data_IF_571218121962
#
_entry.id   IF_571218121962
#
_cell.length_a   1.000
_cell.length_b   1.000
_cell.length_c   1.000
_cell.angle_alpha   90.00
_cell.angle_beta   90.00
_cell.angle_gamma   90.00
#
_symmetry.space_group_name_H-M   'P 1'
#
loop_
_entity.id
_entity.type
_entity.pdbx_description
1 polymer ?
#
# COMPACT_ATOMS: atom_id res chain seq x y z
N UNK A 1 -21.08 7.24 14.83
CA UNK A 1 -20.65 8.40 14.90
C UNK A 1 -19.05 8.73 13.99
N UNK A 2 -19.52 8.83 12.95
CA UNK A 2 -18.40 9.08 11.91
C UNK A 2 -17.21 10.05 12.71
N UNK A 3 -15.99 9.54 13.01
CA UNK A 3 -15.23 10.77 13.50
C UNK A 3 -14.83 11.29 12.35
N UNK A 4 -14.94 13.08 12.24
CA UNK A 4 -14.15 13.58 11.34
C UNK A 4 -12.57 14.06 12.01
N UNK A 5 -12.06 12.72 11.72
CA UNK A 5 -10.44 12.58 12.06
C UNK A 5 -9.53 13.13 10.98
N UNK A 6 -9.71 13.75 9.60
CA UNK A 6 -9.70 14.25 8.40
C UNK A 6 -9.97 15.40 7.71
N UNK A 7 -10.78 15.91 9.02
CA UNK A 7 -11.83 17.04 8.47
C UNK A 7 -10.88 18.06 8.36
N UNK A 8 -10.93 18.96 6.87
CA UNK A 8 -9.90 19.87 6.42
C UNK A 8 -8.49 19.34 5.94
N UNK A 9 -8.29 18.35 5.80
CA UNK A 9 -7.12 17.53 5.44
C UNK A 9 -7.10 17.31 4.44
N UNK A 10 -6.20 17.18 3.14
CA UNK A 10 -5.98 16.54 1.80
C UNK A 10 -5.26 16.28 1.07
N UNK A 11 -5.33 14.91 0.17
CA UNK A 11 -4.00 14.13 -0.22
C UNK A 11 -4.32 13.79 -1.52
N UNK A 12 -3.31 12.55 -1.85
CA UNK A 12 -3.43 12.31 -3.01
C UNK A 12 -3.69 10.44 -2.66
N UNK A 13 -4.65 10.03 -3.47
CA UNK A 13 -4.38 8.36 -3.21
C UNK A 13 -3.82 7.99 -4.01
N UNK A 14 -2.51 7.08 -4.56
CA UNK A 14 -2.50 5.79 -5.47
C UNK A 14 -3.16 4.78 -5.62
N UNK A 15 -3.83 4.15 -6.84
CA UNK A 15 -3.68 2.75 -7.19
C UNK A 15 -5.04 2.11 -6.67
N UNK A 16 -5.77 3.27 -6.64
CA UNK A 16 -7.54 2.70 -6.68
C UNK A 16 -7.60 2.09 -8.14
N UNK A 17 -8.03 0.85 -8.10
CA UNK A 17 -8.60 0.20 -9.26
C UNK A 17 -9.82 0.05 -9.56
N UNK A 18 -10.36 -0.81 -8.36
CA UNK A 18 -11.57 -1.51 -8.23
C UNK A 18 -11.93 -1.63 -6.70
N UNK A 19 -13.21 -2.25 -6.76
CA UNK A 19 -14.08 -1.92 -5.02
C UNK A 19 -13.13 -3.21 -4.11
N UNK A 20 -12.40 -4.18 -4.70
CA UNK A 20 -11.32 -4.90 -4.10
C UNK A 20 -9.79 -4.47 -3.71
N UNK A 21 -9.54 -3.48 -4.16
CA UNK A 21 -8.27 -2.84 -3.61
C UNK A 21 -8.57 -2.08 -2.52
N UNK A 22 -7.31 -1.76 -1.81
CA UNK A 22 -7.09 -1.17 -0.37
C UNK A 22 -7.13 0.01 -0.61
N UNK A 23 -6.45 0.84 -1.55
CA UNK A 23 -6.61 1.82 -2.30
C UNK A 23 -8.07 2.60 -2.13
N UNK A 24 -8.66 1.70 -2.93
CA UNK A 24 -10.63 1.92 -2.86
C UNK A 24 -11.06 2.18 -1.51
N UNK A 25 -10.85 1.15 -0.66
CA UNK A 25 -11.24 0.73 0.64
C UNK A 25 -11.08 2.46 1.47
N UNK A 26 -9.58 2.78 1.25
CA UNK A 26 -8.86 3.89 1.69
C UNK A 26 -9.42 5.14 1.16
N UNK A 27 -10.02 5.41 0.41
CA UNK A 27 -10.69 6.56 -0.08
C UNK A 27 -11.84 6.69 0.01
N UNK A 28 -13.01 5.78 0.56
CA UNK A 28 -14.04 5.44 0.97
C UNK A 28 -13.81 5.96 2.67
N UNK A 29 -12.86 6.05 3.61
CA UNK A 29 -12.51 5.77 4.49
C UNK A 29 -12.01 7.50 4.78
N UNK A 30 -11.07 7.68 3.84
CA UNK A 30 -10.87 8.73 4.29
C UNK A 30 -11.82 9.90 3.53
N UNK A 31 -12.87 9.50 3.09
CA UNK A 31 -14.21 10.64 2.31
C UNK A 31 -14.85 11.10 3.74
N UNK A 32 -15.04 9.73 4.23
CA UNK A 32 -16.40 9.23 5.67
C UNK A 32 -15.09 10.27 6.87
N UNK A 33 -13.88 10.24 6.65
CA UNK A 33 -13.38 10.52 7.33
C UNK A 33 -13.55 12.17 7.66
N UNK A 34 -13.96 12.76 6.25
CA UNK A 34 -13.94 14.34 6.44
C UNK A 34 -12.68 14.76 5.36
N UNK A 35 -11.91 13.78 4.96
CA UNK A 35 -10.64 14.10 3.87
C UNK A 35 -11.24 14.63 2.58
N UNK A 36 -10.36 15.34 2.24
CA UNK A 36 -10.57 15.50 0.51
C UNK A 36 -9.09 15.27 0.08
N UNK A 37 -9.27 14.33 -1.37
CA UNK A 37 -8.28 13.86 -2.15
C UNK A 37 -8.25 13.62 -3.94
N UNK A 38 -7.33 14.20 -4.20
CA UNK A 38 -7.47 13.33 -5.59
C UNK A 38 -6.91 11.96 -5.48
N UNK A 39 -7.73 11.36 -6.38
CA UNK A 39 -7.37 9.79 -7.08
C UNK A 39 -6.51 9.89 -8.23
N UNK A 40 -5.42 8.69 -8.10
CA UNK A 40 -4.68 8.77 -9.36
C UNK A 40 -4.17 7.09 -9.83
N UNK A 41 -4.06 7.00 -11.26
CA UNK A 41 -3.43 5.79 -11.53
C UNK A 41 -2.47 5.95 -12.54
N UNK A 42 -1.80 4.94 -13.03
CA UNK A 42 -1.72 4.79 -14.53
C UNK A 42 -2.95 4.86 -15.68
N UNK A 43 -2.47 5.62 -16.33
CA UNK A 43 -3.59 5.78 -17.81
C UNK A 43 -4.12 4.59 -18.28
N UNK A 44 -3.43 3.83 -18.11
CA UNK A 44 -3.62 2.32 -18.52
C UNK A 44 -4.67 1.79 -17.65
N UNK A 45 -3.97 1.65 -16.48
CA UNK A 45 -5.04 1.43 -15.15
C UNK A 45 -6.72 2.11 -14.96
N UNK A 46 -6.68 3.15 -15.18
CA UNK A 46 -7.91 3.87 -15.35
C UNK A 46 -8.71 3.15 -16.12
N UNK A 47 -8.68 2.79 -17.57
CA UNK A 47 -9.60 2.40 -18.81
C UNK A 47 -9.66 0.97 -18.45
N UNK A 48 -8.99 0.25 -17.47
CA UNK A 48 -9.18 -1.34 -17.04
C UNK A 48 -9.96 -1.07 -15.81
N UNK A 49 -10.18 -0.54 -14.99
CA UNK A 49 -10.93 -0.01 -13.45
C UNK A 49 -12.13 0.30 -13.65
N UNK A 50 -12.52 0.32 -12.62
CA UNK A 50 -14.07 1.27 -12.32
C UNK A 50 -13.82 2.45 -11.54
N UNK A 51 -12.58 3.08 -11.70
CA UNK A 51 -11.90 4.41 -10.26
C UNK A 51 -12.68 5.67 -10.41
N UNK A 52 -13.54 5.52 -11.86
CA UNK A 52 -14.71 6.92 -12.26
C UNK A 52 -15.74 6.45 -10.94
N UNK A 53 -16.39 5.76 -10.77
CA UNK A 53 -17.45 5.41 -9.53
C UNK A 53 -17.25 5.74 -8.55
N UNK A 54 -15.43 5.49 -7.98
CA UNK A 54 -15.29 5.74 -6.83
C UNK A 54 -14.86 7.75 -7.16
N UNK A 55 -14.52 8.12 -7.52
CA UNK A 55 -14.40 9.25 -8.04
C UNK A 55 -15.73 10.03 -7.90
N UNK A 56 -16.79 9.76 -8.75
CA UNK A 56 -18.27 10.14 -8.19
C UNK A 56 -18.29 10.04 -7.20
N UNK A 57 -18.29 9.03 -6.47
CA UNK A 57 -18.93 8.71 -4.96
C UNK A 57 -18.14 9.63 -3.32
N UNK A 58 -17.07 10.02 -3.82
CA UNK A 58 -16.08 10.50 -3.28
C UNK A 58 -15.80 11.70 -3.48
N UNK A 59 -16.45 12.51 -4.77
CA UNK A 59 -16.38 13.72 -4.99
C UNK A 59 -14.90 14.18 -4.88
N UNK A 60 -14.47 13.10 -5.46
CA UNK A 60 -12.81 13.02 -5.77
C UNK A 60 -12.40 12.93 -7.23
N UNK A 61 -11.34 14.52 -7.36
CA UNK A 61 -11.16 14.64 -9.18
C UNK A 61 -9.85 13.45 -9.48
N UNK A 62 -10.12 12.68 -10.53
CA UNK A 62 -9.15 11.86 -10.90
C UNK A 62 -7.95 12.15 -11.68
N UNK A 63 -6.73 12.43 -11.34
CA UNK A 63 -5.67 13.32 -12.26
C UNK A 63 -4.93 11.29 -12.76
N UNK A 64 -4.93 11.49 -14.12
CA UNK A 64 -3.28 10.75 -14.42
C UNK A 64 -2.45 10.61 -14.60
N UNK A 65 -2.08 9.85 -13.87
CA UNK A 65 -0.59 10.07 -14.07
C UNK A 65 0.35 8.23 -13.95
N UNK A 66 1.13 8.46 -14.47
CA UNK A 66 2.01 6.92 -14.31
C UNK A 66 3.41 7.27 -13.57
N UNK A 67 3.67 6.62 -12.10
CA UNK A 67 4.28 6.90 -10.90
C UNK A 67 5.45 6.76 -11.57
N UNK A 68 6.36 5.65 -12.44
CA UNK A 68 7.32 5.65 -13.29
C UNK A 68 7.57 6.87 -13.81
N UNK A 69 7.29 8.05 -14.50
CA UNK A 69 7.24 9.09 -15.32
C UNK A 69 7.72 9.98 -13.67
N UNK A 70 8.39 10.68 -14.26
CA UNK A 70 8.80 11.92 -13.15
C UNK A 70 8.09 12.87 -13.51
N UNK A 71 8.01 13.38 -14.72
CA UNK A 71 6.82 14.32 -15.21
C UNK A 71 5.42 14.95 -14.58
N UNK A 72 4.68 13.22 -15.18
CA UNK A 72 3.46 12.80 -14.68
C UNK A 72 3.51 12.75 -12.98
N UNK A 73 4.54 12.71 -12.53
CA UNK A 73 4.16 13.06 -10.89
C UNK A 73 4.66 14.88 -10.58
N UNK A 74 5.40 15.69 -11.12
CA UNK A 74 5.47 16.89 -11.35
C UNK A 74 3.99 17.44 -11.43
N UNK A 75 3.49 17.16 -12.45
CA UNK A 75 2.23 18.13 -13.06
C UNK A 75 1.15 17.66 -11.89
N UNK A 76 1.11 15.83 -11.46
CA UNK A 76 -0.25 15.54 -10.89
C UNK A 76 0.39 16.32 -9.58
N UNK A 77 1.13 16.05 -8.58
CA UNK A 77 1.40 16.94 -7.35
C UNK A 77 1.31 18.48 -7.78
N UNK A 78 1.20 19.05 -8.89
CA UNK A 78 0.82 20.42 -9.12
C UNK A 78 -0.84 20.61 -9.24
N UNK A 79 -1.29 20.08 -9.74
CA UNK A 79 -2.45 19.82 -10.29
C UNK A 79 -3.19 19.61 -9.41
N UNK A 80 -2.92 18.55 -8.18
CA UNK A 80 -3.76 18.46 -6.87
C UNK A 80 -2.93 19.29 -5.93
N UNK A 81 -2.19 19.90 -5.79
CA UNK A 81 -2.27 21.55 -4.77
C UNK A 81 -3.13 22.17 -5.22
N UNK A 82 -3.33 22.73 -6.55
CA UNK A 82 -4.28 23.96 -7.24
C UNK A 82 -5.28 23.28 -6.74
N UNK A 83 -5.79 22.01 -7.42
CA UNK A 83 -7.67 21.33 -6.98
C UNK A 83 -7.73 21.70 -5.61
N UNK A 84 -7.05 21.03 -4.99
CA UNK A 84 -7.47 20.75 -3.54
C UNK A 84 -7.46 22.17 -2.62
N UNK A 85 -6.94 23.03 -3.31
CA UNK A 85 -6.40 24.79 -2.86
C UNK A 85 -5.39 24.82 -1.50
N UNK A 86 -4.51 23.82 -1.95
CA UNK A 86 -2.99 23.94 -1.14
C UNK A 86 -2.42 22.98 -0.54
N UNK A 87 -1.34 23.05 0.13
CA UNK A 87 -0.32 21.51 0.52
C UNK A 87 -1.63 20.74 0.82
N UNK A 88 -0.34 19.50 0.68
CA UNK A 88 -0.86 17.85 0.99
C UNK A 88 -0.73 17.17 2.36
N UNK A 89 -1.48 17.13 3.24
CA UNK A 89 -1.73 16.41 4.70
C UNK A 89 -1.03 15.00 4.77
N UNK A 90 -1.71 14.57 3.47
CA UNK A 90 -1.50 12.63 3.36
C UNK A 90 -1.09 12.58 2.36
N UNK A 91 -0.36 11.60 1.55
CA UNK A 91 -0.45 10.60 0.36
C UNK A 91 0.29 8.96 0.74
N UNK A 92 -1.16 8.63 -0.36
CA UNK A 92 -1.16 6.71 -0.14
C UNK A 92 -0.36 6.75 -1.22
N UNK A 93 0.69 5.58 -0.97
CA UNK A 93 1.45 4.90 -2.35
C UNK A 93 0.74 3.47 -1.85
N UNK A 94 -0.17 3.16 -2.88
CA UNK A 94 -0.23 1.52 -3.22
C UNK A 94 -0.58 1.20 -4.39
N UNK A 95 0.72 1.02 -4.74
CA UNK A 95 1.28 0.31 -5.76
C UNK A 95 2.38 -0.51 -5.69
N UNK A 96 2.04 -1.73 -6.79
CA UNK A 96 2.98 -2.98 -7.23
C UNK A 96 2.41 -3.60 -8.15
N UNK A 97 3.40 -4.14 -8.54
CA UNK A 97 3.39 -5.15 -9.59
C UNK A 97 4.35 -6.05 -10.18
N UNK A 98 4.70 -7.37 -10.10
CA UNK A 98 5.57 -8.56 -10.30
C UNK A 98 5.07 -8.87 -11.83
N UNK A 99 5.92 -8.80 -13.26
CA UNK A 99 5.21 -9.95 -14.00
C UNK A 99 5.62 -11.13 -13.93
N UNK A 100 7.23 -10.98 -13.09
CA UNK A 100 7.61 -12.82 -12.76
C UNK A 100 6.72 -13.60 -11.94
N UNK A 101 5.82 -12.99 -10.99
CA UNK A 101 5.16 -13.71 -10.22
C UNK A 101 3.50 -14.19 -10.82
N UNK A 102 3.58 -13.39 -11.60
CA UNK A 102 2.29 -13.20 -12.62
C UNK A 102 2.24 -14.28 -13.67
N UNK A 103 3.68 -14.80 -13.97
CA UNK A 103 3.95 -15.81 -14.77
C UNK A 103 4.58 -17.32 -14.34
N UNK A 104 4.66 -16.75 -12.53
CA UNK A 104 4.84 -17.94 -12.24
C UNK A 104 6.48 -18.67 -12.13
N UNK A 105 7.41 -17.71 -12.35
CA UNK A 105 8.41 -17.49 -12.85
C UNK A 105 9.06 -18.30 -10.88
N UNK A 106 9.87 -19.56 -11.08
CA UNK A 106 10.91 -20.02 -10.03
C UNK A 106 11.44 -18.11 -9.54
N UNK A 107 11.78 -18.10 -8.36
CA UNK A 107 12.92 -17.31 -8.08
C UNK A 107 14.15 -17.14 -8.33
N UNK A 108 14.85 -18.29 -8.59
CA UNK A 108 16.25 -19.02 -9.48
C UNK A 108 16.37 -19.06 -10.89
N UNK A 109 14.98 -18.38 -11.12
CA UNK A 109 14.91 -17.95 -13.06
C UNK A 109 14.01 -17.00 -13.26
N UNK A 110 14.20 -16.05 -12.94
CA UNK A 110 13.96 -14.47 -12.79
C UNK A 110 14.11 -14.17 -14.17
N UNK A 111 13.06 -13.62 -14.95
CA UNK A 111 13.58 -12.83 -16.19
C UNK A 111 13.97 -11.29 -15.34
N UNK A 112 15.27 -11.12 -16.07
CA UNK A 112 15.86 -9.52 -15.41
C UNK A 112 14.86 -8.46 -16.42
N UNK A 113 14.60 -8.07 -17.39
CA UNK A 113 13.55 -6.85 -18.10
C UNK A 113 12.31 -6.96 -17.37
N UNK A 114 11.95 -8.00 -17.15
CA UNK A 114 10.47 -8.07 -16.26
C UNK A 114 11.11 -7.42 -14.31
N UNK A 115 12.06 -8.32 -13.47
CA UNK A 115 12.43 -7.73 -12.77
C UNK A 115 12.49 -5.91 -12.28
N UNK A 116 13.27 -5.57 -13.14
CA UNK A 116 13.73 -4.25 -13.68
C UNK A 116 12.44 -3.10 -13.95
N UNK A 117 11.08 -3.97 -14.66
CA UNK A 117 10.43 -3.34 -14.66
C UNK A 117 9.04 -3.00 -13.39
N UNK A 118 9.60 -4.52 -12.84
CA UNK A 118 8.84 -4.34 -11.48
C UNK A 118 9.56 -3.94 -10.24
N UNK A 119 10.60 -3.73 -10.05
CA UNK A 119 10.74 -2.91 -9.38
C UNK A 119 10.75 -1.83 -9.63
N UNK A 120 10.86 -0.93 -10.93
CA UNK A 120 10.42 0.51 -11.06
C UNK A 120 9.46 0.88 -10.61
N UNK A 121 8.04 0.28 -11.23
CA UNK A 121 6.77 0.09 -10.96
C UNK A 121 6.45 0.28 -9.73
N UNK A 122 7.25 -0.58 -8.79
CA UNK A 122 6.82 -1.08 -7.41
C UNK A 122 7.52 -0.42 -5.84
N UNK A 123 8.99 0.20 -6.57
CA UNK A 123 9.38 0.64 -5.73
C UNK A 123 10.58 1.68 -6.33
N UNK A 124 10.82 1.76 -7.28
CA UNK A 124 11.46 2.90 -7.18
C UNK A 124 10.41 4.52 -7.88
N UNK A 125 9.15 4.05 -8.25
CA UNK A 125 7.91 4.79 -8.51
C UNK A 125 7.88 5.64 -7.04
N UNK A 126 7.89 4.99 -5.99
CA UNK A 126 7.88 5.61 -4.60
C UNK A 126 9.07 6.21 -4.27
N UNK A 127 10.45 6.08 -4.27
CA UNK A 127 11.32 7.08 -4.64
C UNK A 127 11.26 8.28 -5.63
N UNK A 128 10.55 7.90 -6.75
CA UNK A 128 10.45 9.18 -7.97
C UNK A 128 9.33 10.10 -7.17
N UNK A 129 8.61 9.33 -6.62
CA UNK A 129 6.87 10.36 -5.87
C UNK A 129 7.64 11.15 -5.15
N UNK A 130 8.35 10.30 -3.51
CA UNK A 130 9.09 11.36 -2.41
C UNK A 130 10.27 12.53 -3.11
N UNK A 131 10.55 12.05 -3.81
CA UNK A 131 11.64 13.36 -4.65
C UNK A 131 10.97 14.45 -4.69
N UNK A 132 9.63 14.16 -5.65
CA UNK A 132 8.63 14.93 -6.07
C UNK A 132 8.10 16.07 -5.01
N UNK A 133 7.49 15.04 -4.29
CA UNK A 133 7.10 15.91 -2.53
C UNK A 133 7.91 16.66 -2.16
N UNK A 134 9.12 16.63 -2.28
CA UNK A 134 10.38 16.84 -1.50
C UNK A 134 10.48 18.02 -2.19
N UNK A 135 10.74 17.98 -3.38
CA UNK A 135 11.52 19.13 -4.10
C UNK A 135 10.63 20.06 -3.78
N UNK A 136 9.45 19.84 -4.50
CA UNK A 136 8.40 21.22 -4.55
C UNK A 136 7.41 21.68 -2.87
N UNK A 137 8.15 21.16 -2.06
CA UNK A 137 7.11 21.27 -0.67
C UNK A 137 6.38 21.33 -0.70
N UNK A 138 5.64 20.11 -1.03
CA UNK A 138 4.28 19.98 -1.55
C UNK A 138 3.31 19.55 -0.19
N UNK A 139 3.91 19.09 0.88
CA UNK A 139 3.13 18.61 2.43
C UNK A 139 3.21 19.48 2.97
N UNK A 140 2.10 19.52 3.65
CA UNK A 140 1.95 20.01 5.08
C UNK A 140 2.88 19.90 6.16
N UNK A 141 2.92 20.70 7.37
CA UNK A 141 3.81 20.11 8.02
C UNK A 141 2.79 18.97 9.02
N UNK A 142 3.39 17.70 9.64
CA UNK A 142 2.38 16.68 10.76
C UNK A 142 1.95 16.03 9.18
N UNK A 143 2.26 16.54 8.32
CA UNK A 143 1.88 15.89 6.85
C UNK A 143 2.21 13.91 7.10
N UNK A 144 1.61 13.27 6.66
CA UNK A 144 1.82 11.70 6.42
C UNK A 144 1.76 10.73 5.43
N UNK A 145 2.69 10.23 4.86
CA UNK A 145 3.08 10.35 3.52
C UNK A 145 3.10 8.22 4.06
N UNK A 146 2.17 7.16 3.22
CA UNK A 146 2.27 6.33 3.83
C UNK A 146 2.26 5.52 2.66
N UNK A 147 3.49 4.07 2.36
CA UNK A 147 3.34 3.16 1.71
C UNK A 147 2.76 1.94 1.73
N UNK A 148 2.35 0.67 1.18
CA UNK A 148 1.92 -0.46 1.35
C UNK A 148 3.00 -1.24 1.19
N UNK A 149 3.45 -2.08 2.55
CA UNK A 149 4.93 -3.12 2.24
C UNK A 149 4.04 -4.60 2.49
N UNK A 150 4.59 -5.37 2.67
CA UNK A 150 4.12 -6.95 2.89
C UNK A 150 5.51 -7.53 3.80
N UNK A 151 5.09 -8.38 4.70
CA UNK A 151 5.85 -9.04 5.30
C UNK A 151 7.06 -9.87 4.71
N UNK A 152 6.37 -10.28 3.70
CA UNK A 152 7.88 -10.95 2.07
C UNK A 152 9.06 -10.09 2.34
N UNK A 153 9.10 -8.70 2.40
CA UNK A 153 9.71 -8.15 2.95
C UNK A 153 11.46 -8.21 3.84
N UNK A 154 10.78 -9.10 4.91
CA UNK A 154 11.38 -9.33 6.00
C UNK A 154 11.56 -11.42 6.30
N UNK A 155 10.59 -11.45 5.44
CA UNK A 155 10.54 -12.94 5.74
C UNK A 155 10.27 -14.12 4.50
N UNK A 156 10.71 -14.78 4.14
CA UNK A 156 10.96 -15.57 3.00
C UNK A 156 9.69 -16.33 2.23
N UNK A 157 8.82 -15.72 1.63
CA UNK A 157 7.83 -16.50 0.97
C UNK A 157 7.60 -16.68 -0.68
N UNK A 158 8.42 -17.71 -0.69
CA UNK A 158 8.71 -18.80 -2.17
C UNK A 158 8.05 -18.13 -3.60
N UNK A 159 6.65 -18.07 -3.17
CA UNK A 159 6.15 -17.74 -4.78
C UNK A 159 6.02 -16.29 -4.73
N UNK A 160 5.86 -15.48 -3.63
CA UNK A 160 6.19 -14.03 -3.80
C UNK A 160 7.15 -13.34 -4.55
N UNK A 161 8.49 -13.82 -4.79
CA UNK A 161 9.43 -13.79 -5.75
C UNK A 161 10.02 -12.39 -5.69
N UNK A 162 10.35 -11.87 -6.41
CA UNK A 162 10.97 -10.48 -6.98
C UNK A 162 10.23 -9.05 -6.03
N UNK A 163 8.98 -9.67 -5.85
CA UNK A 163 8.14 -8.47 -5.09
C UNK A 163 8.61 -8.60 -3.73
N UNK A 164 9.05 -9.77 -3.35
CA UNK A 164 9.46 -9.35 -1.77
C UNK A 164 10.99 -8.58 -1.95
N UNK A 165 11.59 -8.31 -2.84
CA UNK A 165 12.69 -8.17 -3.25
C UNK A 165 12.00 -6.29 -3.39
N UNK A 166 11.17 -5.85 -3.87
CA UNK A 166 10.50 -4.99 -3.84
C UNK A 166 10.05 -4.02 -2.75
N UNK A 167 9.24 -5.13 -1.93
CA UNK A 167 8.68 -4.48 -0.64
C UNK A 167 10.01 -4.34 0.43
N UNK A 168 11.38 -4.91 -0.27
CA UNK A 168 12.32 -4.65 1.18
C UNK A 168 13.01 -3.41 0.68
N UNK A 169 13.15 -3.27 -0.88
CA UNK A 169 13.06 -2.02 -0.96
C UNK A 169 12.79 -0.40 -0.53
N UNK A 170 11.31 -0.86 -0.99
CA UNK A 170 10.12 0.42 -0.60
C UNK A 170 10.20 0.82 1.17
N UNK A 171 10.72 -0.20 1.67
CA UNK A 171 10.83 -0.09 2.85
C UNK A 171 11.69 0.73 3.23
N UNK A 172 12.65 0.29 2.78
CA UNK A 172 14.10 1.33 2.85
C UNK A 172 14.07 2.60 2.26
N UNK A 173 13.50 2.64 1.22
CA UNK A 173 13.01 4.28 0.78
C UNK A 173 12.08 5.18 1.66
N UNK A 174 11.27 4.20 2.65
CA UNK A 174 10.68 4.94 3.51
C UNK A 174 10.88 5.65 4.83
N UNK A 175 12.47 4.80 5.02
CA UNK A 175 12.84 5.15 6.10
C UNK A 175 13.91 6.16 5.72
N UNK A 176 14.41 6.25 4.81
CA UNK A 176 15.67 6.93 4.43
C UNK A 176 14.87 8.44 3.97
N UNK A 177 13.96 8.56 3.30
CA UNK A 177 13.30 10.08 2.91
C UNK A 177 12.31 10.42 4.07
N UNK A 178 12.21 9.11 5.21
CA UNK A 178 11.61 9.80 6.35
C UNK A 178 12.47 10.32 7.70
N UNK A 179 13.50 10.23 7.31
CA UNK A 179 14.70 10.39 8.31
C UNK A 179 14.45 12.74 7.56
N UNK A 180 14.75 12.82 6.66
CA UNK A 180 14.63 14.31 5.63
C UNK A 180 13.47 15.04 6.09
N UNK A 181 12.33 14.37 5.48
CA UNK A 181 10.95 15.03 6.04
C UNK A 181 11.22 14.77 7.11
N UNK A 182 11.07 14.33 7.77
CA UNK A 182 10.74 14.35 9.82
C UNK A 182 11.49 15.41 10.48
N UNK A 183 12.60 15.81 9.62
CA UNK A 183 13.65 16.46 10.35
C UNK A 183 13.40 17.92 9.96
N UNK A 184 13.50 17.92 8.34
CA UNK A 184 13.38 19.41 7.80
C UNK A 184 11.84 19.87 7.66
N UNK A 185 11.10 19.02 7.60
CA UNK A 185 9.56 19.50 7.23
C UNK A 185 8.56 18.67 8.03
N UNK A 186 8.98 18.31 9.20
CA UNK A 186 7.97 17.60 10.17
C UNK A 186 6.77 16.58 9.21
N UNK A 187 7.40 16.16 8.09
CA UNK A 187 6.26 15.55 7.71
C UNK A 187 6.47 13.75 8.36
N UNK A 188 5.71 12.60 7.90
CA UNK A 188 5.78 11.53 9.01
C UNK A 188 5.68 10.57 7.37
N UNK A 189 7.03 9.34 7.54
CA UNK A 189 6.38 8.38 6.37
C UNK A 189 6.49 7.06 6.77
N UNK A 190 5.75 6.37 6.82
CA UNK A 190 5.42 5.13 7.22
C UNK A 190 5.56 3.96 6.00
N UNK A 191 5.60 2.84 6.21
CA UNK A 191 4.95 1.54 5.65
C UNK A 191 3.95 0.52 6.62
N UNK A 192 2.89 -0.04 5.43
CA UNK A 192 1.80 -0.93 6.57
C UNK A 192 2.16 -1.97 5.70
N UNK A 193 2.79 -3.10 6.54
CA UNK A 193 3.25 -4.33 6.49
C UNK A 193 1.47 -4.75 6.41
N UNK A 194 0.82 -5.05 5.58
CA UNK A 194 -1.04 -5.75 5.50
C UNK A 194 -0.71 -7.02 5.40
N UNK A 195 -1.69 -8.00 5.78
CA UNK A 195 -2.03 -9.00 5.97
C UNK A 195 -1.97 -9.54 3.87
N UNK A 196 -2.15 -10.71 3.98
CA UNK A 196 -2.29 -10.88 2.49
C UNK A 196 -4.24 -10.88 1.81
N UNK A 197 -4.28 -10.18 1.37
CA UNK A 197 -5.61 -9.70 0.68
C UNK A 197 -5.79 -9.94 -0.30
N UNK A 198 -7.37 -10.83 -0.56
CA UNK A 198 -7.77 -10.77 -1.70
C UNK A 198 -7.82 -9.28 -2.50
N UNK A 199 -7.11 -8.87 -3.33
CA UNK A 199 -7.20 -8.07 -4.30
C UNK A 199 -7.30 -8.26 -5.65
N UNK A 200 -7.64 -7.33 -6.47
CA UNK A 200 -7.43 -7.80 -8.33
C UNK A 200 -6.13 -7.99 -8.29
N UNK A 201 -5.01 -7.14 -7.92
CA UNK A 201 -3.69 -7.32 -8.05
C UNK A 201 -3.02 -9.02 -7.16
N UNK A 202 -3.49 -8.64 -6.34
CA UNK A 202 -3.27 -10.31 -5.28
C UNK A 202 -3.40 -11.44 -6.33
N UNK A 203 -4.64 -11.34 -7.41
CA UNK A 203 -5.36 -12.97 -7.99
C UNK A 203 -3.93 -13.30 -8.98
N UNK A 204 -3.01 -12.39 -9.05
CA UNK A 204 -2.05 -12.86 -10.23
C UNK A 204 -0.96 -13.85 -9.27
N UNK A 205 -0.69 -13.91 -7.80
CA UNK A 205 -0.39 -14.68 -7.16
C UNK A 205 -0.66 -16.40 -6.89
N UNK A 206 0.49 -17.17 -7.57
CA UNK A 206 0.14 -18.64 -7.47
C UNK A 206 0.23 -19.10 -6.50
N UNK A 207 -0.95 -19.40 -5.95
CA UNK A 207 -1.21 -20.24 -4.14
C UNK A 207 -1.58 -19.41 -3.75
N UNK A 208 -2.24 -18.33 -3.81
CA UNK A 208 -2.80 -17.10 -3.17
C UNK A 208 -3.95 -17.49 -2.04
N UNK A 209 -4.45 -18.57 -2.36
CA UNK A 209 -6.09 -19.05 -1.72
C UNK A 209 -5.28 -20.31 -0.41
N UNK A 210 -4.25 -20.91 -0.77
CA UNK A 210 -3.66 -21.82 0.24
C UNK A 210 -3.18 -20.38 0.74
N UNK A 211 -2.33 -19.18 0.57
CA UNK A 211 -1.49 -18.50 1.02
C UNK A 211 -2.56 -17.50 2.33
N UNK A 212 -3.74 -17.29 1.82
CA UNK A 212 -5.17 -16.58 2.73
C UNK A 212 -5.37 -17.58 3.86
N UNK A 213 -5.49 -18.79 3.50
CA UNK A 213 -6.04 -19.81 4.85
C UNK A 213 -5.12 -20.15 5.81
N UNK A 214 -3.69 -19.93 5.20
CA UNK A 214 -2.70 -20.55 6.36
C UNK A 214 -2.25 -18.96 7.23
N UNK A 215 -2.85 -17.72 6.48
CA UNK A 215 -2.36 -16.74 7.05
C UNK A 215 -3.62 -17.01 8.45
N UNK A 216 -4.76 -17.00 7.82
CA UNK A 216 -6.18 -16.31 8.47
C UNK A 216 -5.49 -17.57 9.60
N UNK A 217 -5.38 -19.46 9.98
CA UNK A 217 -5.29 -19.81 10.93
C UNK A 217 -3.83 -19.77 11.76
N UNK A 218 -2.60 -18.75 10.68
CA UNK A 218 -2.17 -18.33 12.07
C UNK A 218 -2.00 -17.40 12.63
N UNK A 219 -2.52 -16.41 12.28
CA UNK A 219 -2.84 -14.84 12.93
C UNK A 219 -3.86 -15.02 13.88
N UNK A 220 -3.80 -14.99 15.00
CA UNK A 220 -4.31 -14.76 16.00
C UNK A 220 -5.65 -13.36 15.77
N UNK A 221 -5.57 -12.84 15.32
CA UNK A 221 -7.00 -11.91 14.86
C UNK A 221 -7.32 -12.05 13.95
N UNK A 222 -6.91 -13.64 13.25
CA UNK A 222 -7.01 -13.44 11.87
C UNK A 222 -6.57 -12.58 10.56
N UNK A 223 -7.31 -12.70 9.23
CA UNK A 223 -6.68 -11.74 7.92
C UNK A 223 -7.03 -10.24 8.27
N UNK A 224 -6.90 -9.25 8.49
CA UNK A 224 -7.25 -7.94 8.21
C UNK A 224 -7.59 -7.72 6.85
N UNK A 225 -9.04 -7.45 7.00
CA UNK A 225 -9.50 -7.17 4.98
C UNK A 225 -8.97 -5.78 4.50
N UNK A 226 -8.91 -5.29 3.78
CA UNK A 226 -8.97 -4.11 2.58
C UNK A 226 -8.95 -2.75 3.53
N UNK A 227 -10.82 -2.93 4.26
CA UNK A 227 -11.51 -1.69 4.92
C UNK A 227 -10.68 -2.20 6.81
N UNK A 228 -10.37 -2.63 7.41
CA UNK A 228 -9.62 -2.91 8.28
C UNK A 228 -8.15 -1.96 7.71
N UNK A 229 -7.92 -2.20 7.03
CA UNK A 229 -6.59 -1.56 6.48
C UNK A 229 -6.54 -0.57 6.07
N UNK A 230 -7.50 0.11 5.99
CA UNK A 230 -8.08 1.66 5.31
C UNK A 230 -8.42 1.89 6.32
N UNK A 231 -9.15 1.96 7.75
CA UNK A 231 -9.49 2.33 8.98
C UNK A 231 -7.90 3.01 9.78
N UNK A 232 -7.00 1.75 9.51
CA UNK A 232 -5.74 1.51 10.28
C UNK A 232 -4.71 3.04 9.40
N UNK A 233 -5.18 3.57 8.04
CA UNK A 233 -4.33 4.26 7.26
C UNK A 233 -5.14 5.43 7.51
N UNK A 234 -6.25 5.50 7.83
CA UNK A 234 -6.89 7.25 8.25
C UNK A 234 -6.31 7.31 9.70
N UNK A 235 -6.34 6.68 10.43
CA UNK A 235 -5.57 6.52 11.59
C UNK A 235 -4.29 7.47 11.69
N UNK A 236 -3.11 6.76 10.77
CA UNK A 236 -1.79 7.14 10.36
C UNK A 236 -1.79 8.49 9.61
N UNK A 237 -2.88 9.11 9.31
CA UNK A 237 -3.18 10.17 7.95
C UNK A 237 -3.26 11.32 9.58
N UNK A 238 -4.22 10.85 10.41
CA UNK A 238 -4.74 11.73 11.45
C UNK A 238 -3.38 12.11 12.62
N UNK A 239 -3.70 13.12 13.46
CA UNK A 239 -2.76 13.81 14.09
C UNK A 239 -2.48 12.75 15.24
N UNK A 240 -3.43 11.95 15.67
CA UNK A 240 -3.55 10.81 16.66
C UNK A 240 -1.90 10.10 16.14
N UNK A 241 -1.27 9.87 15.33
CA UNK A 241 0.49 9.37 15.25
C UNK A 241 1.26 10.12 14.57
N UNK A 242 1.09 11.76 15.37
CA UNK A 242 2.32 12.72 15.45
C UNK A 242 3.73 12.62 15.44
N UNK A 243 4.03 11.11 16.36
CA UNK A 243 5.48 10.60 16.32
C UNK A 243 5.57 9.40 15.98
N UNK A 244 4.77 9.04 15.23
CA UNK A 244 5.06 7.92 14.60
C UNK A 244 5.14 8.00 12.73
N UNK A 245 7.02 7.71 12.52
CA UNK A 245 7.26 7.67 11.50
C UNK A 245 8.60 6.70 11.37
N UNK A 246 9.25 6.57 10.11
CA UNK A 246 10.49 5.70 9.75
C UNK A 246 10.07 4.27 10.29
N UNK A 247 8.75 3.36 10.70
CA UNK A 247 8.26 2.41 10.53
C UNK A 247 7.78 1.71 9.59
N UNK A 248 7.63 0.21 9.69
CA UNK A 248 7.28 -0.67 9.11
C UNK A 248 5.99 -0.62 10.32
N UNK A 249 4.86 -0.68 10.06
CA UNK A 249 3.82 -1.03 11.01
C UNK A 249 3.06 -2.32 10.60
N UNK A 250 2.87 -3.37 11.10
CA UNK A 250 2.69 -4.56 11.07
C UNK A 250 0.65 -4.47 11.35
N UNK A 251 0.13 -4.68 10.10
CA UNK A 251 -1.44 -5.06 10.17
C UNK A 251 -1.88 -6.10 9.57
N UNK A 252 -1.80 -7.40 10.80
CA UNK A 252 -1.36 -8.53 9.66
C UNK A 252 -2.38 -9.51 10.71
N UNK A 253 -3.32 -9.46 12.10
CA UNK A 253 -3.81 -9.76 13.13
C UNK A 253 -2.78 -10.90 13.83
N UNK A 254 -1.39 -10.01 13.81
CA UNK A 254 -0.12 -11.06 14.68
C UNK A 254 0.09 -11.96 13.91
N UNK A 255 0.28 -12.18 12.36
CA UNK A 255 0.68 -12.93 11.92
C UNK A 255 2.07 -13.00 11.92
N UNK A 256 3.26 -11.90 11.47
CA UNK A 256 4.36 -12.08 10.80
C UNK A 256 5.08 -11.92 12.50
N UNK A 257 4.39 -12.44 13.85
CA UNK A 257 5.27 -12.73 14.83
C UNK A 257 4.91 -14.00 15.62
N UNK A 258 3.87 -14.90 14.78
CA UNK A 258 4.02 -15.91 15.11
C UNK A 258 4.64 -17.43 14.86
N UNK A 259 5.74 -17.70 15.71
CA UNK A 259 6.47 -19.19 15.31
C UNK A 259 5.68 -20.16 14.83
N UNK A 260 4.42 -20.35 14.95
CA UNK A 260 3.96 -21.73 15.58
C UNK A 260 2.53 -21.97 15.43
N UNK A 261 1.72 -22.33 14.81
CA UNK A 261 0.08 -22.45 15.04
C UNK A 261 -0.29 -23.38 15.50
N UNK A 262 -1.43 -23.14 16.45
CA UNK A 262 -1.52 -24.64 16.87
C UNK A 262 -2.97 -25.62 16.28
N UNK A 263 -3.78 -24.37 15.82
CA UNK A 263 -4.47 -24.83 13.93
C UNK A 263 -4.42 -25.81 13.45
N UNK A 264 -2.81 -25.39 12.86
CA UNK A 264 -2.07 -26.05 12.33
C UNK A 264 -1.28 -27.35 12.53
N UNK A 265 -0.74 -27.33 13.61
CA UNK A 265 -0.59 -28.57 14.23
C UNK A 265 -1.76 -28.95 14.43
N UNK A 266 -2.55 -28.93 14.53
CA UNK A 266 -4.08 -30.07 15.23
C UNK A 266 -4.41 -30.61 13.89
N UNK A 267 -4.18 -29.77 12.84
CA UNK A 267 -4.59 -29.94 11.09
C UNK A 267 -4.04 -31.14 10.63
N UNK A 268 -2.37 -31.23 10.83
CA UNK A 268 -1.27 -32.32 10.86
C UNK A 268 -1.55 -33.26 11.41
N UNK A 269 -2.00 -33.43 12.77
CA UNK A 269 -1.90 -34.60 13.33
C UNK A 269 -3.75 -35.58 13.01
N UNK A 270 -4.70 -34.54 12.79
CA UNK A 270 -5.52 -35.28 12.25
C UNK A 270 -5.36 -35.89 10.73
N UNK A 271 -4.74 -35.25 9.91
CA UNK A 271 -4.30 -35.73 8.70
C UNK A 271 -3.82 -37.61 9.23
N UNK A 272 -2.51 -37.20 9.51
CA UNK A 272 -1.52 -38.16 10.25
C UNK A 272 -2.83 -40.04 10.39
N UNK A 273 -3.58 -39.41 11.84
CA UNK A 273 -4.37 -40.41 12.45
C UNK A 273 -5.71 -41.04 10.96
N UNK A 274 -5.51 -39.85 9.99
CA UNK A 274 -6.74 -40.75 8.76
C UNK A 274 -5.93 -41.40 7.72
N UNK A 275 -4.66 -40.94 7.76
CA UNK A 275 -3.59 -42.23 7.33
C UNK A 275 -3.27 -43.26 7.70
N UNK A 276 -3.23 -43.47 8.97
CA UNK A 276 -3.09 -44.68 9.62
C UNK A 276 -4.10 -46.06 10.17
#
# INVERSE_FOLDING_TARGET
>A
MTHQLLKGKRGIIFGALDAASIAWKTAEAVHEAGGTFVLTNAPVALRMGTINELGEKTNAPIIPADATNTEDLNQLIEQAVEQLGGKLDFVLHSIGMSINVRKGKHYTDLNYDWLTKGWDVSAVSFHKLMQALYKKDAMNEWGSIVALSYIAAQRTFPNYNDMADNKAYLESIARSFGYFFGKEKKVRVNTISQSPTLTTAGKGVKGLNGFLRYAEKTAPLGNATASECADYTVMLFSDYTRKVTLQNLFHDGGFSFVGVSQDIIDELDELDETAS
#
